data_IF_459903929900
#
_entry.id   IF_459903929900
#
_cell.length_a   1.000
_cell.length_b   1.000
_cell.length_c   1.000
_cell.angle_alpha   90.00
_cell.angle_beta   90.00
_cell.angle_gamma   90.00
#
_symmetry.space_group_name_H-M   'P 1'
#
loop_
_entity.id
_entity.type
_entity.pdbx_description
1 polymer ?
#
# COMPACT_ATOMS: atom_id res chain seq x y z
N UNK A 1 19.57 14.64 6.21
CA UNK A 1 20.15 14.75 4.51
C UNK A 1 21.51 15.98 4.95
N UNK A 2 21.44 16.71 5.88
CA UNK A 2 22.62 17.11 5.49
C UNK A 2 23.79 16.06 6.73
N UNK A 3 23.90 15.64 7.57
CA UNK A 3 24.38 14.78 8.38
C UNK A 3 24.68 13.71 7.87
N UNK A 4 23.86 13.18 7.21
CA UNK A 4 24.54 11.84 6.61
C UNK A 4 24.57 12.17 5.36
N UNK A 5 24.67 12.85 4.46
CA UNK A 5 25.81 12.98 3.57
C UNK A 5 27.00 13.87 3.67
N UNK A 6 27.04 14.39 4.75
CA UNK A 6 28.23 14.30 5.58
C UNK A 6 29.27 13.53 5.82
N UNK A 7 28.67 12.30 6.42
CA UNK A 7 29.33 11.07 6.72
C UNK A 7 29.11 9.93 5.69
N UNK A 8 28.33 10.07 5.01
CA UNK A 8 28.80 9.00 3.73
C UNK A 8 29.66 9.73 2.35
N UNK A 9 29.63 11.07 2.64
CA UNK A 9 30.56 11.27 1.73
C UNK A 9 32.31 11.60 2.45
N UNK A 10 32.35 11.44 3.73
CA UNK A 10 33.77 10.83 4.60
C UNK A 10 33.90 9.67 4.31
N UNK A 11 32.74 8.27 4.21
CA UNK A 11 33.29 7.29 4.29
C UNK A 11 33.76 7.15 2.25
N UNK A 12 32.81 7.54 1.20
CA UNK A 12 33.37 7.67 -0.04
C UNK A 12 35.17 8.27 -0.14
N UNK A 13 34.83 9.29 0.49
CA UNK A 13 36.67 9.69 0.71
C UNK A 13 37.81 9.22 1.34
N UNK A 14 37.05 8.09 1.86
CA UNK A 14 38.02 7.28 2.92
C UNK A 14 38.28 8.12 3.89
N UNK A 15 37.72 9.26 4.36
CA UNK A 15 38.00 10.47 5.86
C UNK A 15 37.33 9.57 7.36
N UNK A 16 37.92 10.61 8.27
CA UNK A 16 36.78 10.17 9.45
C UNK A 16 35.56 11.23 9.51
N UNK A 17 33.91 10.30 10.14
CA UNK A 17 33.10 11.35 9.70
C UNK A 17 33.19 12.84 10.63
N UNK A 18 32.91 13.25 9.96
CA UNK A 18 33.06 14.87 10.49
C UNK A 18 32.02 15.27 11.88
N UNK A 19 32.44 15.83 12.91
CA UNK A 19 31.43 16.02 14.37
C UNK A 19 30.40 16.74 13.81
N UNK A 20 30.37 17.55 12.75
CA UNK A 20 29.01 18.52 12.74
C UNK A 20 28.86 18.53 10.87
N UNK A 21 27.64 18.94 10.12
CA UNK A 21 27.02 18.86 9.15
C UNK A 21 27.72 20.09 8.19
N UNK A 22 27.46 20.12 7.50
CA UNK A 22 27.77 21.38 6.53
C UNK A 22 27.33 22.96 6.79
N UNK A 23 25.94 22.88 7.42
CA UNK A 23 24.84 23.76 8.52
C UNK A 23 25.26 23.93 9.92
N UNK A 24 26.39 23.06 10.81
CA UNK A 24 26.97 23.13 11.66
C UNK A 24 25.96 22.46 12.87
N UNK A 25 25.81 21.69 12.60
CA UNK A 25 24.61 20.74 13.04
C UNK A 25 25.31 19.20 13.75
N UNK A 26 25.33 18.61 14.71
CA UNK A 26 26.07 17.51 15.18
C UNK A 26 25.45 16.62 14.98
N UNK A 27 26.12 15.68 13.56
CA UNK A 27 26.00 14.49 13.52
C UNK A 27 25.48 13.19 14.28
N UNK A 28 24.54 13.02 14.28
CA UNK A 28 23.68 11.97 15.51
C UNK A 28 24.32 10.85 15.10
N UNK A 29 24.15 10.02 16.23
CA UNK A 29 24.89 8.49 15.96
C UNK A 29 23.85 7.45 15.16
N UNK A 30 22.57 7.67 14.61
CA UNK A 30 21.75 7.25 13.63
C UNK A 30 22.20 8.02 12.59
N UNK A 31 22.54 8.77 12.12
CA UNK A 31 22.86 9.01 10.46
C UNK A 31 24.19 8.47 10.72
N UNK A 32 25.35 8.41 11.77
CA UNK A 32 26.74 7.73 11.43
C UNK A 32 26.35 6.00 11.06
N UNK A 33 25.63 5.74 11.92
CA UNK A 33 25.05 3.98 12.00
C UNK A 33 24.76 3.54 10.14
N UNK A 34 23.57 4.80 10.23
CA UNK A 34 23.13 4.65 9.03
C UNK A 34 24.36 4.95 7.42
N UNK A 35 24.93 5.80 7.37
CA UNK A 35 26.01 5.63 6.87
C UNK A 35 26.64 4.85 6.28
N UNK A 36 27.51 4.47 7.53
CA UNK A 36 27.92 3.08 7.43
C UNK A 36 27.47 1.72 6.70
N UNK A 37 25.90 1.64 7.20
CA UNK A 37 25.36 0.44 6.72
C UNK A 37 25.16 1.05 5.01
N UNK A 38 24.63 1.94 4.50
CA UNK A 38 24.60 2.26 3.37
C UNK A 38 26.25 1.81 2.61
N UNK A 39 26.92 2.39 3.29
CA UNK A 39 28.59 2.24 2.31
C UNK A 39 29.01 0.76 2.24
N UNK A 40 28.52 0.09 3.42
CA UNK A 40 28.50 -1.58 3.17
C UNK A 40 27.81 -2.03 1.79
N UNK A 41 26.39 -1.93 2.21
CA UNK A 41 25.59 -1.83 1.04
C UNK A 41 26.54 -1.64 -0.58
N UNK A 42 26.94 -0.54 -0.60
CA UNK A 42 27.54 0.27 -1.79
C UNK A 42 28.74 -0.75 -2.36
N UNK A 43 29.45 -1.06 -1.06
CA UNK A 43 30.93 -1.84 -1.26
C UNK A 43 30.79 -3.15 -1.72
N UNK A 44 29.08 -3.71 -1.27
CA UNK A 44 28.93 -5.17 -1.32
C UNK A 44 29.89 -5.82 -0.03
N UNK A 45 30.17 -5.40 0.96
CA UNK A 45 30.45 -6.10 1.97
C UNK A 45 29.72 -6.74 2.68
N UNK A 46 29.08 -7.50 2.73
CA UNK A 46 27.55 -8.34 3.02
C UNK A 46 27.77 -8.64 4.74
N UNK A 47 29.04 -9.15 5.20
CA UNK A 47 29.59 -9.38 6.60
C UNK A 47 29.29 -8.40 6.96
N UNK A 48 29.55 -6.71 7.04
CA UNK A 48 29.56 -5.59 7.60
C UNK A 48 28.22 -4.78 7.78
N UNK A 49 27.48 -5.43 6.61
CA UNK A 49 26.56 -5.12 6.63
C UNK A 49 25.01 -5.87 7.17
N UNK A 50 25.67 -6.73 7.21
CA UNK A 50 24.93 -7.68 8.44
C UNK A 50 24.71 -6.96 9.93
N UNK A 51 26.11 -7.26 9.96
CA UNK A 51 26.52 -6.69 11.78
C UNK A 51 25.89 -5.70 11.61
N UNK A 52 26.05 -4.16 11.08
CA UNK A 52 25.44 -3.22 10.98
C UNK A 52 23.42 -3.07 10.86
N UNK A 53 23.05 -4.01 10.15
CA UNK A 53 21.96 -4.23 10.21
C UNK A 53 21.26 -4.86 11.55
N UNK A 54 21.95 -5.48 12.44
CA UNK A 54 21.69 -5.92 14.02
C UNK A 54 21.66 -4.69 14.34
N UNK A 55 23.07 -4.09 14.78
CA UNK A 55 23.17 -2.64 15.15
C UNK A 55 22.08 -1.33 15.62
N UNK A 56 21.51 -1.53 13.58
CA UNK A 56 20.21 -0.68 13.90
C UNK A 56 19.63 -0.95 14.75
N UNK A 57 18.86 -2.43 14.11
CA UNK A 57 17.79 -3.33 14.58
C UNK A 57 17.36 -2.84 16.25
N UNK A 58 18.84 -3.07 16.96
CA UNK A 58 18.75 -2.91 18.41
C UNK A 58 18.68 -1.22 18.76
N UNK A 59 18.58 -0.05 18.41
CA UNK A 59 19.21 1.07 18.49
C UNK A 59 18.23 1.65 18.66
N UNK A 60 17.88 2.82 19.57
CA UNK A 60 17.19 4.30 19.61
C UNK A 60 16.33 4.92 17.99
N UNK A 61 16.80 4.70 17.39
CA UNK A 61 16.81 5.43 16.09
C UNK A 61 15.67 4.28 15.65
N UNK A 62 14.62 4.72 14.84
CA UNK A 62 13.59 4.20 14.30
C UNK A 62 14.40 3.07 13.12
N UNK A 63 15.22 2.25 13.54
CA UNK A 63 15.96 1.57 12.39
C UNK A 63 15.57 1.17 11.25
N UNK A 64 14.77 0.12 10.61
CA UNK A 64 13.84 0.18 9.34
C UNK A 64 13.61 0.96 9.28
N UNK A 65 13.46 2.56 9.76
CA UNK A 65 13.34 3.68 8.64
C UNK A 65 14.67 3.68 8.18
N UNK A 66 15.42 3.74 8.79
CA UNK A 66 17.10 3.97 8.96
C UNK A 66 17.47 2.77 7.62
N UNK A 67 17.07 1.93 7.75
CA UNK A 67 17.66 0.91 6.53
C UNK A 67 16.59 0.90 5.33
N UNK A 68 15.19 1.05 5.28
CA UNK A 68 14.62 1.84 4.49
C UNK A 68 15.54 3.12 3.40
N UNK A 69 15.46 4.09 4.11
CA UNK A 69 16.60 5.45 3.42
C UNK A 69 17.86 4.81 2.81
N UNK A 70 18.28 4.06 3.75
CA UNK A 70 19.76 3.41 3.18
C UNK A 70 20.15 2.50 1.71
N UNK A 71 18.71 1.59 1.56
CA UNK A 71 18.64 0.93 0.36
C UNK A 71 17.91 2.29 -0.61
N UNK A 72 17.41 3.08 -0.35
CA UNK A 72 16.75 4.21 -1.14
C UNK A 72 18.17 4.76 -1.71
N UNK A 73 19.10 5.06 -0.72
CA UNK A 73 19.96 5.99 -1.40
C UNK A 73 20.83 5.20 -2.24
N UNK A 74 21.37 3.52 -1.84
CA UNK A 74 21.30 2.84 -2.58
C UNK A 74 21.53 2.55 -3.89
N UNK A 75 19.93 2.59 -4.12
CA UNK A 75 19.12 2.51 -5.58
C UNK A 75 19.18 3.96 -5.95
N UNK A 76 19.08 5.13 -5.07
CA UNK A 76 19.43 6.56 -6.34
C UNK A 76 20.95 6.26 -6.84
N UNK A 77 21.75 5.59 -6.17
CA UNK A 77 23.03 6.07 -6.54
C UNK A 77 22.90 5.32 -7.94
N UNK A 78 22.94 4.07 -7.95
CA UNK A 78 22.54 3.28 -9.15
C UNK A 78 22.21 4.16 -10.65
N UNK A 79 21.37 5.07 -10.49
CA UNK A 79 20.56 5.47 -11.75
C UNK A 79 20.10 4.83 -12.49
N UNK A 80 19.42 3.63 -12.16
CA UNK A 80 18.57 2.69 -12.41
C UNK A 80 17.30 3.10 -12.45
N UNK A 81 16.13 3.42 -13.56
CA UNK A 81 15.09 3.76 -13.52
C UNK A 81 14.35 2.35 -12.98
N UNK A 82 12.82 2.94 -12.48
CA UNK A 82 11.39 2.22 -11.74
C UNK A 82 11.84 1.17 -13.29
N UNK A 83 11.14 0.15 -13.03
CA UNK A 83 11.10 -0.56 -14.51
C UNK A 83 9.63 -0.74 -14.93
N UNK A 84 9.15 0.17 -14.87
CA UNK A 84 7.36 0.54 -14.97
C UNK A 84 6.99 0.66 -16.54
N UNK A 85 6.12 -0.87 -16.10
CA UNK A 85 5.34 -1.62 -17.51
C UNK A 85 4.24 -0.38 -18.13
N UNK A 86 4.49 0.04 -18.56
CA UNK A 86 3.36 0.95 -19.96
C UNK A 86 2.63 -0.84 -20.66
N UNK A 87 1.31 0.01 -21.03
CA UNK A 87 0.56 -0.90 -21.95
C UNK A 87 1.23 -0.04 -23.82
N UNK A 88 1.02 -1.21 -24.30
CA UNK A 88 1.38 -1.11 -25.78
C UNK A 88 -0.20 -0.87 -26.54
N UNK A 89 -1.25 -1.67 -26.06
CA UNK A 89 -2.74 -1.13 -26.60
C UNK A 89 -3.68 -1.22 -25.55
N UNK A 90 -4.82 -0.19 -25.50
CA UNK A 90 -5.72 0.12 -24.55
C UNK A 90 -6.35 -1.55 -24.09
N UNK A 91 -6.57 -2.43 -24.76
CA UNK A 91 -6.46 -3.75 -24.56
C UNK A 91 -6.17 -4.55 -23.14
N UNK A 92 -4.38 -3.92 -23.24
CA UNK A 92 -3.68 -4.32 -22.10
C UNK A 92 -3.90 -4.71 -21.26
N UNK A 93 -3.24 -5.61 -20.09
CA UNK A 93 -3.79 -6.08 -18.66
C UNK A 93 -5.24 -5.62 -17.96
N UNK A 94 -6.06 -6.17 -19.53
CA UNK A 94 -7.50 -6.61 -18.71
C UNK A 94 -7.31 -8.32 -18.42
N UNK A 95 -7.77 -8.95 -17.08
CA UNK A 95 -7.35 -10.34 -17.18
C UNK A 95 -9.20 -10.72 -16.46
N UNK A 96 -9.59 -11.45 -16.92
CA UNK A 96 -10.86 -12.47 -16.43
C UNK A 96 -10.61 -12.39 -14.61
N UNK A 97 -12.05 -12.50 -14.64
CA UNK A 97 -12.28 -12.78 -13.18
C UNK A 97 -12.52 -14.63 -12.97
N UNK A 98 -12.25 -15.17 -12.06
CA UNK A 98 -13.07 -16.42 -12.16
C UNK A 98 -14.69 -16.82 -12.40
N UNK A 99 -14.91 -17.34 -13.41
CA UNK A 99 -16.63 -17.12 -13.75
C UNK A 99 -16.81 -18.31 -12.12
N UNK A 100 -17.44 -17.44 -11.58
CA UNK A 100 -17.66 -18.23 -10.31
C UNK A 100 -19.45 -17.57 -10.28
N UNK A 101 -20.47 -18.44 -9.21
CA UNK A 101 -22.07 -17.62 -9.29
C UNK A 101 -21.86 -16.73 -8.61
N UNK A 102 -20.96 -16.41 -7.53
CA UNK A 102 -20.91 -16.05 -6.12
C UNK A 102 -19.03 -15.72 -6.55
N UNK A 103 -18.40 -14.44 -6.36
CA UNK A 103 -16.99 -14.70 -6.20
C UNK A 103 -16.86 -13.41 -5.30
N UNK A 104 -15.77 -14.23 -4.21
CA UNK A 104 -15.44 -13.82 -3.01
C UNK A 104 -14.06 -13.56 -3.30
N UNK A 105 -13.93 -12.28 -2.86
CA UNK A 105 -12.28 -11.28 -3.19
C UNK A 105 -12.18 -10.93 -1.74
N UNK A 106 -10.70 -11.61 -0.89
CA UNK A 106 -10.04 -11.54 0.40
C UNK A 106 -9.29 -10.17 -0.07
N UNK A 107 -9.42 -8.92 0.20
CA UNK A 107 -8.89 -7.66 0.10
C UNK A 107 -7.86 -7.14 1.54
N UNK A 108 -6.73 -7.52 1.44
CA UNK A 108 -5.54 -7.16 2.16
C UNK A 108 -4.34 -5.66 1.96
N UNK A 109 -4.08 -5.33 2.92
CA UNK A 109 -2.90 -4.06 2.13
C UNK A 109 -2.36 -3.90 4.22
N UNK A 110 -1.00 -3.27 3.48
CA UNK A 110 0.06 -3.23 4.49
C UNK A 110 0.33 -4.55 5.32
N UNK A 111 0.13 -5.15 4.27
CA UNK A 111 0.23 -6.51 4.98
C UNK A 111 1.89 -7.30 5.26
N UNK A 112 2.77 -7.26 4.51
CA UNK A 112 4.02 -7.44 4.01
C UNK A 112 5.03 -7.58 4.71
N UNK A 113 4.63 -8.36 6.36
CA UNK A 113 5.96 -7.78 6.89
C UNK A 113 6.47 -9.24 7.63
N UNK A 114 5.80 -10.34 6.94
CA UNK A 114 6.57 -11.33 7.05
C UNK A 114 6.05 -12.57 8.33
N UNK A 115 5.77 -11.40 9.23
CA UNK A 115 5.48 -11.59 10.77
C UNK A 115 4.68 -12.79 11.52
N UNK A 116 4.03 -13.00 12.29
CA UNK A 116 3.31 -14.35 12.40
C UNK A 116 2.26 -14.01 12.80
N UNK A 117 1.84 -12.40 12.72
CA UNK A 117 0.75 -12.03 12.71
C UNK A 117 0.13 -11.75 11.48
N UNK A 118 1.26 -11.46 10.69
CA UNK A 118 0.69 -11.12 8.90
C UNK A 118 0.40 -12.22 8.52
N UNK A 119 0.39 -13.35 9.06
CA UNK A 119 0.65 -14.91 8.24
C UNK A 119 -0.79 -15.53 8.66
N UNK A 120 -1.05 -14.94 10.39
CA UNK A 120 -2.22 -15.13 11.25
C UNK A 120 -3.45 -14.93 10.99
N UNK A 121 -3.63 -13.75 10.33
CA UNK A 121 -4.71 -12.69 9.27
C UNK A 121 -4.62 -13.09 8.03
N UNK A 122 -3.68 -13.53 7.16
CA UNK A 122 -3.80 -14.29 5.77
C UNK A 122 -4.14 -15.36 6.27
N UNK A 123 -4.42 -16.44 7.08
CA UNK A 123 -4.88 -17.84 7.48
C UNK A 123 -6.72 -17.87 7.65
N UNK A 124 -6.84 -16.05 8.20
CA UNK A 124 -8.28 -15.45 8.53
C UNK A 124 -8.62 -15.39 7.26
N UNK A 125 -8.14 -14.57 6.55
CA UNK A 125 -8.92 -14.15 5.33
C UNK A 125 -8.85 -15.63 4.88
N UNK A 126 -8.42 -16.71 4.65
CA UNK A 126 -8.59 -17.86 3.70
C UNK A 126 -9.92 -18.65 4.20
N UNK A 127 -9.95 -18.81 5.84
CA UNK A 127 -11.23 -19.43 6.38
C UNK A 127 -12.02 -18.82 5.65
N UNK A 128 -12.66 -18.12 4.71
CA UNK A 128 -13.49 -16.84 4.21
C UNK A 128 -13.74 -17.20 2.54
N UNK A 129 -12.73 -18.84 2.46
CA UNK A 129 -12.78 -18.86 0.98
C UNK A 129 -12.71 -17.87 -0.12
N UNK A 130 -11.92 -17.54 -0.09
CA UNK A 130 -11.79 -15.97 -1.01
C UNK A 130 -11.58 -16.82 -2.76
N UNK A 131 -11.64 -16.55 -3.75
CA UNK A 131 -11.77 -17.10 -5.27
C UNK A 131 -10.77 -16.45 -5.21
N UNK A 132 -10.67 -15.02 -4.88
CA UNK A 132 -8.85 -14.07 -5.35
C UNK A 132 -8.64 -13.43 -4.04
N UNK A 133 -7.60 -13.31 -4.04
CA UNK A 133 -6.83 -12.52 -3.36
C UNK A 133 -6.13 -11.06 -4.15
N UNK A 134 -6.29 -10.10 -3.03
CA UNK A 134 -5.49 -8.78 -3.44
C UNK A 134 -5.35 -8.22 -2.58
N UNK A 135 -4.03 -7.74 -3.03
CA UNK A 135 -2.86 -6.94 -1.78
C UNK A 135 -2.90 -5.41 -2.49
N UNK A 136 -3.39 -4.84 -1.23
CA UNK A 136 -3.09 -3.15 -1.91
C UNK A 136 -1.70 -2.66 -1.93
N UNK A 137 -0.76 -3.16 -1.49
CA UNK A 137 0.41 -2.84 -1.48
C UNK A 137 0.98 -2.49 -0.19
N UNK A 138 2.51 -2.39 -0.39
CA UNK A 138 3.24 -2.11 1.04
C UNK A 138 3.82 -3.57 1.42
N UNK A 139 4.82 -4.10 0.99
CA UNK A 139 6.01 -5.41 1.43
C UNK A 139 7.04 -4.31 2.16
N UNK A 140 7.19 -4.81 3.21
CA UNK A 140 8.06 -3.76 4.37
C UNK A 140 9.30 -4.71 4.77
N UNK A 141 10.31 -3.88 5.03
CA UNK A 141 10.54 -2.52 4.84
C UNK A 141 10.63 -1.44 3.66
N UNK A 142 11.22 -1.90 2.91
CA UNK A 142 11.53 -1.44 1.70
C UNK A 142 11.33 -1.62 0.50
N UNK A 143 10.82 -3.05 0.26
CA UNK A 143 10.43 -4.19 -0.97
C UNK A 143 11.89 -4.40 -1.73
N UNK A 144 12.74 -4.68 -0.69
CA UNK A 144 13.55 -5.59 -1.54
C UNK A 144 13.66 -6.82 -1.34
N UNK A 145 14.23 -7.29 -2.82
CA UNK A 145 13.92 -8.88 -3.16
C UNK A 145 13.71 -9.48 -2.24
N UNK A 146 14.88 -10.09 -1.09
CA UNK A 146 14.39 -10.62 0.17
C UNK A 146 12.97 -10.71 0.90
N UNK A 147 12.71 -9.40 1.37
CA UNK A 147 11.59 -8.57 1.96
C UNK A 147 10.39 -9.22 0.75
N UNK A 148 10.14 -9.16 -0.49
CA UNK A 148 9.00 -9.57 -1.45
C UNK A 148 9.22 -10.95 -1.13
N UNK A 149 10.19 -11.55 -1.22
CA UNK A 149 10.34 -13.42 -0.63
C UNK A 149 10.05 -13.64 0.32
N UNK A 150 10.24 -13.10 1.42
CA UNK A 150 9.86 -14.08 2.57
C UNK A 150 8.98 -13.27 3.32
N UNK A 151 8.05 -12.13 3.04
CA UNK A 151 7.37 -11.39 3.97
C UNK A 151 6.48 -11.54 2.78
N UNK A 152 6.26 -11.55 1.76
CA UNK A 152 5.13 -11.73 0.56
C UNK A 152 5.21 -13.09 0.28
N UNK A 153 6.06 -13.15 -0.83
CA UNK A 153 5.95 -14.60 -1.68
C UNK A 153 5.58 -15.87 -1.09
N UNK A 154 6.53 -15.71 -0.12
CA UNK A 154 6.78 -17.28 0.51
C UNK A 154 5.18 -17.07 1.60
N UNK A 155 4.57 -16.61 1.80
CA UNK A 155 3.62 -16.69 2.78
C UNK A 155 2.08 -16.92 2.12
N UNK A 156 2.18 -16.11 0.97
CA UNK A 156 0.89 -16.91 -0.08
C UNK A 156 1.11 -18.30 -0.64
N UNK A 157 2.43 -18.35 -0.76
CA UNK A 157 2.48 -19.92 -1.64
C UNK A 157 2.09 -21.00 -0.64
N UNK A 158 2.75 -20.47 1.34
CA UNK A 158 2.49 -21.89 2.41
C UNK A 158 1.04 -21.59 2.50
N UNK A 159 -0.17 -20.42 2.60
CA UNK A 159 -0.92 -20.11 3.25
C UNK A 159 -2.56 -20.04 1.69
N UNK A 160 -2.26 -19.46 0.89
CA UNK A 160 -2.97 -19.24 -0.68
C UNK A 160 -2.36 -19.96 -1.89
N UNK A 161 -1.81 -21.45 -1.50
CA UNK A 161 -1.66 -21.56 -2.84
C UNK A 161 -1.95 -22.08 -4.45
N UNK A 162 -3.78 -21.76 -4.26
CA UNK A 162 -3.97 -22.17 -5.24
C UNK A 162 -5.34 -21.21 -5.81
N UNK A 163 -4.87 -20.09 -5.34
CA UNK A 163 -5.96 -18.82 -6.08
C UNK A 163 -5.02 -17.33 -6.60
N UNK A 164 -5.71 -17.29 -7.73
CA UNK A 164 -5.30 -15.90 -8.36
C UNK A 164 -4.78 -14.60 -6.94
N UNK A 165 -4.04 -14.52 -6.94
CA UNK A 165 -2.89 -13.25 -6.34
C UNK A 165 -2.71 -11.96 -7.40
N UNK A 166 -3.05 -10.88 -6.60
CA UNK A 166 -3.19 -9.56 -7.32
C UNK A 166 -2.55 -8.78 -5.98
N UNK A 167 -1.35 -7.78 -6.52
CA UNK A 167 -0.98 -7.13 -5.65
C UNK A 167 -0.83 -5.61 -6.46
N UNK A 168 -0.86 -4.22 -6.00
CA UNK A 168 -0.80 -2.78 -5.76
C UNK A 168 0.94 -2.99 -5.58
N UNK A 169 1.33 -1.86 -5.96
CA UNK A 169 2.96 -1.09 -5.39
C UNK A 169 2.25 0.26 -4.57
N UNK A 170 2.52 0.08 -3.30
CA UNK A 170 2.60 0.95 -2.11
C UNK A 170 3.86 2.07 -2.29
N UNK A 171 4.22 2.63 -1.41
CA UNK A 171 5.51 3.53 -1.25
C UNK A 171 6.50 2.49 -1.14
N UNK A 172 6.45 1.69 0.18
CA UNK A 172 7.73 0.92 0.10
C UNK A 172 8.28 0.23 -0.43
N UNK A 173 7.19 -0.30 -1.66
CA UNK A 173 7.74 -1.30 -2.58
C UNK A 173 8.72 -0.75 -3.57
N UNK A 174 8.73 0.44 -3.66
CA UNK A 174 9.60 1.21 -4.60
C UNK A 174 10.74 1.65 -3.90
N UNK A 175 10.82 2.19 -2.29
CA UNK A 175 12.32 2.48 -2.31
C UNK A 175 13.35 1.74 -2.33
N UNK A 176 13.24 0.43 -3.12
CA UNK A 176 14.01 -0.57 -3.49
C UNK A 176 14.19 -0.37 -4.96
N UNK A 177 13.82 0.82 -5.65
CA UNK A 177 13.86 0.91 -7.11
C UNK A 177 12.55 0.17 -7.53
N UNK A 178 11.58 -0.35 -6.88
CA UNK A 178 10.49 -1.29 -7.56
C UNK A 178 11.00 -2.62 -8.52
N UNK A 179 12.07 -2.61 -9.14
CA UNK A 179 12.92 -3.90 -9.43
C UNK A 179 12.08 -5.13 -8.80
N UNK A 180 11.85 -5.33 -7.42
CA UNK A 180 11.81 -6.53 -6.77
C UNK A 180 10.15 -6.56 -6.59
N UNK A 181 9.44 -5.58 -6.53
CA UNK A 181 7.89 -5.32 -7.09
C UNK A 181 7.80 -6.07 -8.47
N UNK A 182 8.52 -5.66 -9.25
CA UNK A 182 7.87 -6.13 -10.53
C UNK A 182 8.31 -7.55 -11.08
N UNK A 183 9.68 -8.53 -10.74
CA UNK A 183 10.18 -9.52 -9.82
C UNK A 183 8.82 -10.33 -9.68
N UNK A 184 8.32 -9.79 -8.28
CA UNK A 184 7.22 -10.65 -7.86
C UNK A 184 6.16 -11.31 -9.05
N UNK A 185 5.66 -10.00 -9.26
CA UNK A 185 4.80 -9.86 -10.65
C UNK A 185 4.80 -11.12 -11.29
N UNK A 186 5.95 -11.52 -12.14
CA UNK A 186 6.41 -12.73 -12.54
C UNK A 186 6.03 -14.15 -12.19
N UNK A 187 6.11 -14.07 -10.66
CA UNK A 187 6.22 -15.57 -9.89
C UNK A 187 4.89 -15.61 -9.49
N UNK A 188 3.95 -14.93 -9.10
CA UNK A 188 2.33 -14.74 -8.95
C UNK A 188 1.77 -15.18 -10.57
N UNK A 189 0.87 -15.98 -10.18
CA UNK A 189 -0.19 -16.41 -10.57
C UNK A 189 0.72 -17.77 -11.68
N UNK A 190 2.07 -18.17 -11.38
CA UNK A 190 2.80 -18.59 -12.97
C UNK A 190 2.30 -19.94 -12.86
N UNK A 191 1.71 -20.83 -11.80
CA UNK A 191 1.23 -22.11 -12.33
C UNK A 191 0.34 -22.56 -14.25
N UNK A 192 0.27 -23.52 -14.64
CA UNK A 192 -0.53 -23.68 -15.49
C UNK A 192 -2.17 -23.64 -15.26
N UNK A 193 -2.81 -23.81 -14.01
CA UNK A 193 -3.43 -23.39 -13.71
C UNK A 193 -4.15 -21.92 -13.64
N UNK A 194 -3.03 -20.99 -13.00
CA UNK A 194 -3.41 -19.91 -12.78
C UNK A 194 -3.06 -18.46 -13.90
N UNK A 195 -2.22 -19.24 -15.32
CA UNK A 195 -2.06 -18.36 -16.92
C UNK A 195 -2.78 -17.46 -16.57
N UNK A 196 -4.20 -17.70 -16.70
CA UNK A 196 -4.66 -16.94 -17.66
C UNK A 196 -5.37 -15.55 -16.79
N UNK A 197 -4.62 -15.77 -15.30
CA UNK A 197 -4.72 -14.57 -14.33
C UNK A 197 -3.86 -13.72 -13.84
N UNK A 198 -2.55 -14.31 -15.13
CA UNK A 198 -1.35 -13.34 -14.56
C UNK A 198 -1.74 -11.84 -14.59
N UNK A 199 -0.75 -11.03 -13.71
CA UNK A 199 -0.72 -10.00 -13.78
C UNK A 199 0.51 -9.34 -14.43
N UNK A 200 0.51 -8.58 -15.45
CA UNK A 200 2.04 -7.95 -15.96
C UNK A 200 2.64 -6.98 -15.90
N UNK A 201 1.38 -5.79 -14.96
CA UNK A 201 1.92 -4.33 -14.45
C UNK A 201 1.49 -4.05 -13.22
N UNK A 202 2.06 -2.89 -12.86
CA UNK A 202 1.62 -2.05 -11.52
C UNK A 202 -0.43 -2.26 -11.50
N UNK A 203 -0.85 -2.03 -12.40
CA UNK A 203 -1.88 -1.64 -12.58
C UNK A 203 -2.65 -2.57 -13.69
N UNK A 204 -4.15 -2.66 -13.33
CA UNK A 204 -4.42 -4.03 -13.97
C UNK A 204 -6.14 -3.62 -13.88
N UNK A 205 -6.99 -4.26 -14.60
CA UNK A 205 -8.95 -4.56 -14.79
C UNK A 205 -8.80 -6.04 -14.62
N UNK A 206 -9.94 -6.19 -13.50
CA UNK A 206 -10.26 -7.96 -13.46
C UNK A 206 -11.51 -7.58 -13.80
N UNK A 207 -12.10 -8.38 -14.79
CA UNK A 207 -13.42 -7.82 -15.73
C UNK A 207 -14.14 -9.63 -15.45
N UNK A 208 -15.61 -9.42 -14.85
CA UNK A 208 -16.24 -9.94 -15.56
C UNK A 208 -17.62 -9.79 -16.11
N UNK A 209 -19.16 -9.91 -16.11
CA UNK A 209 -19.99 -9.67 -16.99
C UNK A 209 -20.48 -8.14 -16.39
N UNK A 210 -20.41 -8.48 -15.60
CA UNK A 210 -21.14 -7.52 -14.06
C UNK A 210 -20.44 -6.30 -13.47
N UNK A 211 -19.04 -6.92 -13.76
CA UNK A 211 -18.04 -5.66 -12.67
C UNK A 211 -16.64 -5.80 -12.92
N UNK A 212 -16.20 -4.34 -12.97
CA UNK A 212 -14.54 -4.34 -13.68
C UNK A 212 -13.84 -3.75 -12.20
N UNK A 213 -12.91 -4.05 -12.03
CA UNK A 213 -11.88 -3.81 -10.47
C UNK A 213 -10.38 -3.19 -11.46
N UNK A 214 -10.65 -2.02 -11.18
CA UNK A 214 -9.45 -1.22 -11.61
C UNK A 214 -8.31 -1.08 -10.32
N UNK A 215 -7.11 -1.50 -10.37
CA UNK A 215 -6.47 -1.60 -9.60
C UNK A 215 -5.72 -0.51 -10.71
N UNK A 216 -4.34 0.50 -9.71
CA UNK A 216 -3.44 1.61 -9.80
C UNK A 216 -3.00 1.23 -9.01
N UNK A 217 -1.66 2.37 -9.66
CA UNK A 217 -0.12 2.25 -9.50
C UNK A 217 -0.01 3.90 -8.96
N UNK A 218 -0.23 3.97 -7.63
CA UNK A 218 0.10 4.78 -6.81
C UNK A 218 1.47 5.26 -5.97
N UNK A 219 1.98 3.73 -6.18
CA UNK A 219 3.55 3.27 -5.86
C UNK A 219 4.59 4.66 -6.54
N UNK A 220 4.80 4.40 -7.60
CA UNK A 220 5.45 4.79 -8.50
C UNK A 220 6.17 6.17 -8.23
N UNK A 221 5.03 7.43 -8.28
CA UNK A 221 5.47 8.57 -7.57
C UNK A 221 5.46 8.54 -6.48
N UNK A 222 5.47 7.75 -5.38
CA UNK A 222 6.02 8.44 -3.92
C UNK A 222 7.35 7.29 -3.78
N UNK A 223 8.32 7.22 -4.01
CA UNK A 223 9.72 6.08 -3.91
C UNK A 223 10.39 6.80 -3.34
N UNK A 224 10.52 8.28 -2.47
CA UNK A 224 11.43 9.07 -1.96
C UNK A 224 10.71 8.99 -0.28
N UNK A 225 11.36 8.06 0.58
CA UNK A 225 10.83 8.47 1.81
C UNK A 225 11.28 9.76 2.53
N UNK A 226 11.76 10.62 2.12
CA UNK A 226 11.70 11.65 2.82
C UNK A 226 10.63 12.81 2.46
N UNK A 227 9.70 12.12 1.94
CA UNK A 227 8.91 12.91 1.12
C UNK A 227 7.39 12.50 1.82
N UNK A 228 7.26 11.58 2.63
CA UNK A 228 6.08 10.74 2.68
C UNK A 228 4.65 11.67 3.19
N UNK A 229 5.25 12.23 3.91
CA UNK A 229 4.17 13.09 5.22
C UNK A 229 3.88 14.55 4.05
N UNK A 230 4.56 14.99 2.85
CA UNK A 230 4.40 16.04 1.79
C UNK A 230 4.23 15.61 0.61
N UNK A 231 4.91 14.31 -0.19
CA UNK A 231 3.97 14.10 -1.13
C UNK A 231 2.78 13.80 -2.04
N UNK A 232 2.52 14.30 -2.89
CA UNK A 232 1.32 14.11 -3.25
C UNK A 232 1.25 13.01 -4.58
N UNK A 233 1.03 11.95 -4.28
CA UNK A 233 1.29 10.89 -5.61
C UNK A 233 0.48 11.65 -6.47
N UNK A 234 0.73 10.33 -7.93
CA UNK A 234 -0.15 10.71 -9.04
C UNK A 234 0.17 9.73 -9.91
N UNK A 235 -0.55 9.28 -10.98
CA UNK A 235 -0.49 8.05 -11.91
C UNK A 235 0.11 8.80 -12.98
N UNK A 236 1.00 7.74 -13.75
CA UNK A 236 1.77 7.77 -15.28
C UNK A 236 0.74 8.50 -16.00
N UNK A 237 1.00 9.75 -16.44
CA UNK A 237 -0.35 9.28 -17.75
C UNK A 237 -1.06 8.88 -18.77
N UNK A 238 -0.13 7.91 -19.27
CA UNK A 238 -0.65 7.08 -19.63
C UNK A 238 -1.48 5.84 -18.94
N UNK A 239 -1.10 5.57 -17.80
CA UNK A 239 -1.64 4.92 -17.00
C UNK A 239 -3.12 5.43 -16.37
N UNK A 240 -3.16 6.88 -16.52
CA UNK A 240 -4.47 7.22 -16.28
C UNK A 240 -5.41 8.01 -17.62
N UNK A 241 -4.66 7.67 -18.83
CA UNK A 241 -5.74 7.81 -19.96
C UNK A 241 -6.36 6.14 -19.82
N UNK A 242 -5.56 5.19 -19.58
CA UNK A 242 -5.93 4.05 -19.48
C UNK A 242 -6.89 3.25 -18.78
N UNK A 243 -7.27 3.77 -17.77
CA UNK A 243 -8.08 4.18 -16.61
C UNK A 243 -8.92 4.78 -17.16
N UNK A 244 -9.15 6.05 -17.66
CA UNK A 244 -10.50 6.63 -18.31
C UNK A 244 -10.49 5.84 -19.31
N UNK A 245 -10.07 5.19 -20.07
CA UNK A 245 -10.90 4.14 -21.61
C UNK A 245 -11.66 2.82 -20.78
N UNK A 246 -10.94 2.24 -19.90
CA UNK A 246 -11.72 1.47 -18.95
C UNK A 246 -12.99 1.99 -18.12
N UNK A 247 -12.97 3.45 -17.28
CA UNK A 247 -13.68 4.09 -17.48
C UNK A 247 -15.32 4.44 -18.32
N UNK A 248 -14.81 4.79 -19.63
CA UNK A 248 -15.65 5.09 -20.85
C UNK A 248 -16.05 3.88 -20.88
N UNK A 249 -14.92 2.92 -21.19
CA UNK A 249 -15.33 1.69 -21.95
C UNK A 249 -16.69 0.40 -21.45
N UNK A 250 -17.00 0.83 -19.75
CA UNK A 250 -17.36 -0.02 -19.03
C UNK A 250 -18.11 -0.74 -19.57
N UNK A 251 -19.52 -0.50 -20.32
CA UNK A 251 -20.38 -1.01 -20.66
C UNK A 251 -21.43 -0.99 -19.25
N UNK A 252 -21.96 -2.11 -19.12
CA UNK A 252 -22.82 -2.45 -18.03
C UNK A 252 -22.60 -2.71 -16.79
N UNK A 253 -20.94 -3.00 -16.61
CA UNK A 253 -20.24 -2.97 -15.42
C UNK A 253 -20.35 -2.28 -14.00
N UNK A 254 -20.32 -2.30 -13.03
CA UNK A 254 -19.69 -1.85 -11.88
C UNK A 254 -18.69 -1.79 -11.87
N UNK A 255 -18.21 -0.48 -11.66
CA UNK A 255 -16.62 0.26 -10.97
C UNK A 255 -16.21 -0.15 -9.59
N UNK A 256 -15.18 -0.64 -9.09
CA UNK A 256 -14.59 -0.91 -8.10
C UNK A 256 -12.83 -0.40 -8.66
N UNK A 257 -12.61 1.08 -7.89
CA UNK A 257 -11.32 1.36 -7.51
C UNK A 257 -10.49 0.87 -6.54
N UNK A 258 -9.11 0.47 -6.65
CA UNK A 258 -7.94 0.27 -5.82
C UNK A 258 -6.97 0.94 -5.90
N UNK A 259 -6.57 1.42 -4.80
CA UNK A 259 -5.49 2.19 -4.88
C UNK A 259 -4.70 1.75 -3.31
N UNK A 260 -3.01 1.71 -3.60
CA UNK A 260 -2.52 1.92 -2.15
C UNK A 260 -2.73 3.21 -1.68
N UNK A 261 -2.23 4.28 -2.12
CA UNK A 261 -2.41 5.60 -1.49
C UNK A 261 -4.22 6.05 -1.57
N UNK A 262 -4.40 6.99 -0.64
CA UNK A 262 -6.03 7.26 -0.31
C UNK A 262 -6.35 8.51 -1.16
N UNK A 263 -7.36 8.14 -1.77
CA UNK A 263 -7.93 9.50 -2.55
C UNK A 263 -8.69 10.89 -1.94
N UNK A 264 -8.69 10.51 -0.77
CA UNK A 264 -8.65 11.52 0.76
C UNK A 264 -8.94 10.80 2.14
N UNK A 265 -8.65 12.29 2.52
CA UNK A 265 -8.44 11.18 4.50
C UNK A 265 -9.25 12.29 5.50
N UNK A 266 -9.27 12.12 6.50
CA UNK A 266 -9.54 13.23 7.24
C UNK A 266 -8.56 13.12 8.33
N UNK A 267 -7.37 12.12 8.79
CA UNK A 267 -6.78 11.96 9.71
C UNK A 267 -5.24 12.14 8.81
N UNK A 268 -4.38 12.09 10.31
CA UNK A 268 -2.66 12.23 10.05
C UNK A 268 -2.07 13.23 9.78
N UNK A 269 -0.86 13.00 8.58
CA UNK A 269 -0.16 14.05 7.64
C UNK A 269 -1.27 14.52 6.96
N UNK A 270 -2.32 13.75 6.07
CA UNK A 270 -3.31 14.06 5.31
C UNK A 270 -3.24 13.58 3.67
N UNK A 271 -2.96 13.74 3.31
CA UNK A 271 -2.41 13.24 1.54
C UNK A 271 -1.38 13.96 0.92
N UNK A 272 -0.44 14.91 1.93
CA UNK A 272 0.41 16.07 1.45
C UNK A 272 0.21 17.06 1.57
N UNK A 273 1.15 17.92 1.09
CA UNK A 273 0.95 19.41 1.50
C UNK A 273 0.76 20.14 -0.04
N UNK A 274 -0.20 20.91 0.06
CA UNK A 274 -1.08 21.62 -0.84
C UNK A 274 0.04 23.31 -1.35
N UNK A 275 -0.17 23.81 -1.80
CA UNK A 275 0.31 25.28 -2.63
C UNK A 275 0.42 25.95 -0.68
N UNK A 276 -0.22 25.91 0.22
CA UNK A 276 -0.42 26.70 0.99
C UNK A 276 1.03 26.12 2.10
N UNK A 277 1.61 25.35 2.07
CA UNK A 277 2.05 24.19 2.79
C UNK A 277 1.32 23.27 4.13
N UNK A 278 0.39 23.53 3.98
CA UNK A 278 -0.93 22.59 4.73
C UNK A 278 -1.09 21.42 4.49
N UNK A 279 -1.74 20.72 5.70
CA UNK A 279 -2.19 19.27 4.83
C UNK A 279 -3.43 19.22 3.94
N UNK A 280 -3.30 18.59 3.07
CA UNK A 280 -4.24 18.34 2.30
C UNK A 280 -5.71 17.27 2.46
N UNK A 281 -6.98 16.99 2.26
CA UNK A 281 -8.00 16.43 3.12
C UNK A 281 -8.28 15.43 1.61
N UNK A 282 -7.70 15.64 0.26
CA UNK A 282 -7.65 15.30 -0.55
C UNK A 282 -7.00 15.16 -1.55
N UNK A 283 -6.59 14.36 -2.85
CA UNK A 283 -5.79 13.71 -3.39
C UNK A 283 -5.82 14.53 -4.94
N UNK A 284 -5.73 15.87 -5.13
CA UNK A 284 -5.82 16.87 -6.48
C UNK A 284 -5.68 15.81 -8.00
N UNK A 285 -4.68 15.77 -7.60
CA UNK A 285 -3.87 14.77 -9.01
C UNK A 285 -4.35 13.58 -9.18
N UNK A 286 -5.36 12.80 -8.34
CA UNK A 286 -5.88 11.70 -8.43
C UNK A 286 -7.61 12.01 -9.05
N UNK A 287 -8.12 13.26 -8.25
CA UNK A 287 -9.49 13.44 -8.70
C UNK A 287 -9.45 14.52 -10.16
N UNK A 288 -8.32 15.01 -10.44
CA UNK A 288 -8.16 15.07 -12.33
C UNK A 288 -8.65 14.15 -13.15
N UNK A 289 -8.25 13.02 -12.52
CA UNK A 289 -8.45 11.83 -13.40
C UNK A 289 -9.93 11.19 -13.07
N UNK A 290 -9.90 10.92 -11.83
CA UNK A 290 -11.41 10.01 -11.60
C UNK A 290 -12.63 10.83 -11.42
N UNK A 291 -12.59 12.31 -11.03
CA UNK A 291 -13.25 13.04 -10.64
C UNK A 291 -14.82 13.51 -11.55
N UNK A 292 -14.75 13.38 -12.83
CA UNK A 292 -15.91 12.80 -13.90
C UNK A 292 -16.73 11.76 -13.80
N UNK A 293 -15.99 10.45 -13.38
CA UNK A 293 -16.39 9.58 -12.64
C UNK A 293 -16.77 8.94 -11.87
N UNK A 294 -16.49 9.64 -10.28
CA UNK A 294 -16.92 9.28 -9.30
C UNK A 294 -18.14 8.94 -8.84
N UNK A 295 -19.43 9.65 -9.68
CA UNK A 295 -20.69 9.30 -9.22
C UNK A 295 -20.98 7.84 -10.06
N UNK A 296 -20.38 7.29 -10.71
CA UNK A 296 -20.37 5.93 -11.56
C UNK A 296 -19.75 4.82 -10.58
N UNK A 297 -18.88 5.19 -9.67
CA UNK A 297 -17.82 4.42 -9.20
C UNK A 297 -18.31 3.67 -7.89
N UNK A 298 -18.71 2.41 -7.59
CA UNK A 298 -19.49 1.81 -6.75
C UNK A 298 -19.01 1.57 -5.43
N UNK A 299 -17.04 1.33 -5.66
CA UNK A 299 -16.56 1.31 -4.44
C UNK A 299 -15.14 1.99 -4.73
N UNK A 300 -14.53 2.37 -3.44
CA UNK A 300 -13.25 2.87 -4.22
C UNK A 300 -12.17 1.92 -2.64
N UNK A 301 -11.17 1.32 -2.49
CA UNK A 301 -11.05 0.72 -1.48
C UNK A 301 -8.87 1.48 -1.47
N UNK A 302 -8.34 1.59 -0.28
CA UNK A 302 -7.38 1.74 -0.07
C UNK A 302 -6.41 1.33 0.98
N UNK A 303 -5.16 1.16 1.16
CA UNK A 303 -4.08 1.12 2.48
C UNK A 303 -3.26 2.17 2.68
N UNK A 304 -2.05 2.57 2.72
CA UNK A 304 -0.91 2.81 3.39
C UNK A 304 -1.49 3.98 4.87
N UNK A 305 -2.66 4.26 4.49
CA UNK A 305 -3.22 5.05 5.93
C UNK A 305 -3.79 3.23 7.09
N UNK A 306 -2.41 3.34 7.96
CA UNK A 306 -2.23 2.03 8.71
C UNK A 306 -3.58 1.95 9.81
N UNK A 307 -4.75 2.35 9.41
CA UNK A 307 -6.41 2.57 9.99
C UNK A 307 -7.50 1.63 9.10
N UNK A 308 -8.48 1.38 9.64
CA UNK A 308 -9.65 0.70 8.99
C UNK A 308 -10.14 2.43 9.47
N UNK A 309 -10.94 2.74 8.01
CA UNK A 309 -11.84 3.58 7.60
C UNK A 309 -12.92 3.46 6.96
N UNK A 310 -14.00 3.86 7.23
CA UNK A 310 -15.63 4.10 6.39
C UNK A 310 -15.99 5.47 6.37
N UNK A 311 -16.10 6.13 5.58
CA UNK A 311 -16.10 7.73 5.04
C UNK A 311 -17.66 7.78 4.60
N UNK A 312 -18.35 9.22 5.15
CA UNK A 312 -19.93 9.10 4.43
C UNK A 312 -19.01 9.85 2.78
N UNK A 313 -20.19 9.47 1.60
CA UNK A 313 -19.83 10.36 0.84
C UNK A 313 -19.54 11.14 0.93
N UNK A 314 -17.71 11.66 -0.33
CA UNK A 314 -17.07 12.72 -0.39
C UNK A 314 -16.77 12.78 -1.49
N UNK A 315 -16.54 14.20 -2.05
CA UNK A 315 -16.48 14.71 -3.89
C UNK A 315 -17.00 13.74 -4.74
N UNK A 316 -18.26 13.72 -4.34
CA UNK A 316 -19.42 12.76 -5.18
C UNK A 316 -18.82 11.13 -5.08
N UNK A 317 -18.23 10.59 -4.51
CA UNK A 317 -17.73 9.63 -4.33
C UNK A 317 -18.42 8.60 -3.34
N UNK A 318 -19.36 7.49 -3.40
CA UNK A 318 -20.26 7.48 -2.35
C UNK A 318 -19.87 6.07 -1.26
N UNK A 319 -18.82 5.55 -1.45
CA UNK A 319 -18.26 4.57 -0.67
C UNK A 319 -16.86 4.44 -1.05
N UNK A 320 -15.76 5.17 0.15
CA UNK A 320 -14.28 5.07 0.37
C UNK A 320 -14.04 4.42 1.56
N UNK A 321 -13.15 3.74 1.43
CA UNK A 321 -12.93 2.61 2.38
C UNK A 321 -11.52 2.90 2.28
N UNK A 322 -10.53 2.76 3.75
CA UNK A 322 -9.61 2.36 3.97
C UNK A 322 -9.31 1.12 4.68
N UNK A 323 -8.71 0.28 4.23
CA UNK A 323 -8.57 -1.08 4.74
C UNK A 323 -6.97 -1.61 4.98
N UNK A 324 -6.00 -0.46 5.46
CA UNK A 324 -4.92 -0.53 5.74
C UNK A 324 -3.98 -1.01 6.88
N UNK A 325 -4.80 -1.87 7.71
CA UNK A 325 -4.30 -2.01 8.98
C UNK A 325 -4.39 -3.96 8.98
N UNK A 326 -3.28 -4.16 8.22
CA UNK A 326 -3.53 -5.97 8.41
C UNK A 326 -2.76 -6.09 8.56
N UNK A 327 -1.56 -5.36 8.84
CA UNK A 327 -0.34 -5.78 9.58
C UNK A 327 0.95 -5.20 10.39
N UNK A 328 0.76 -3.56 9.66
CA UNK A 328 1.65 -2.81 10.66
C UNK A 328 0.86 -2.51 12.19
N UNK A 329 1.64 -2.84 13.08
CA UNK A 329 1.56 -2.30 14.65
C UNK A 329 1.03 -1.05 14.58
N UNK A 330 -0.22 -0.50 14.82
CA UNK A 330 -0.35 0.75 15.11
C UNK A 330 -1.17 1.09 16.95
N UNK A 331 -0.28 1.83 17.60
CA UNK A 331 -0.58 1.99 18.91
C UNK A 331 -1.24 2.72 19.36
N UNK A 332 -2.40 2.88 19.93
CA UNK A 332 -3.49 3.91 20.53
C UNK A 332 -2.64 5.30 20.66
N UNK A 333 -2.04 5.20 21.48
CA UNK A 333 -1.65 6.36 21.82
C UNK A 333 -0.62 7.44 20.81
N UNK A 334 -0.32 6.95 19.88
CA UNK A 334 -0.03 7.50 18.65
C UNK A 334 -1.31 8.38 17.96
N UNK A 335 -2.40 8.10 18.41
CA UNK A 335 -3.77 8.53 17.69
C UNK A 335 -3.85 8.94 16.29
N UNK A 336 -3.27 7.33 15.56
CA UNK A 336 -3.28 7.43 14.12
C UNK A 336 -4.95 7.95 13.47
N UNK A 337 -6.21 7.92 14.51
CA UNK A 337 -7.27 8.23 14.17
C UNK A 337 -7.31 10.30 14.17
N UNK A 338 -6.41 10.56 14.57
CA UNK A 338 -6.19 12.08 14.97
C UNK A 338 -6.17 12.85 13.92
N UNK A 339 -7.85 13.68 13.66
CA UNK A 339 -8.21 14.85 12.64
C UNK A 339 -6.87 15.37 12.19
N UNK A 340 -6.43 16.14 11.28
CA UNK A 340 -5.82 17.09 10.18
C UNK A 340 -5.76 18.22 11.17
N UNK A 341 -4.95 18.84 11.57
CA UNK A 341 -5.34 20.31 11.95
C UNK A 341 -4.93 21.62 10.95
N UNK A 342 -5.89 22.42 10.83
CA UNK A 342 -5.64 23.55 9.49
C UNK A 342 -5.17 23.27 8.51
N UNK A 343 -6.51 22.12 8.15
CA UNK A 343 -6.02 21.73 6.79
C UNK A 343 -6.11 22.95 5.59
N UNK A 344 -5.78 22.55 4.22
CA UNK A 344 -5.63 23.19 3.13
C UNK A 344 -7.45 22.39 2.29
N UNK A 345 -8.42 22.97 2.57
CA UNK A 345 -9.47 22.68 1.86
C UNK A 345 -9.90 23.08 0.59
N UNK A 346 -8.47 23.31 -0.21
CA UNK A 346 -9.13 24.04 -1.60
C UNK A 346 -10.09 24.46 -2.16
N UNK A 347 -11.31 24.60 -1.11
CA UNK A 347 -12.88 25.01 -1.73
C UNK A 347 -13.49 24.16 -1.28
N UNK A 348 -13.14 23.20 -0.43
CA UNK A 348 -14.14 21.88 0.23
C UNK A 348 -14.69 22.40 1.35
N UNK A 349 -15.86 22.49 2.11
CA UNK A 349 -16.43 22.93 2.70
C UNK A 349 -16.48 22.55 4.66
N UNK A 350 -15.90 20.87 4.40
CA UNK A 350 -15.40 20.40 5.65
C UNK A 350 -14.52 19.50 4.78
N UNK A 351 -13.65 18.50 5.74
CA UNK A 351 -12.94 17.30 5.94
C UNK A 351 -14.05 16.29 5.25
N UNK A 352 -13.51 15.16 5.13
CA UNK A 352 -14.43 13.99 4.48
C UNK A 352 -15.04 13.42 6.28
N UNK A 353 -16.03 13.27 6.56
CA UNK A 353 -16.62 12.56 7.54
C UNK A 353 -16.76 11.26 7.46
N UNK A 354 -16.68 10.15 8.67
CA UNK A 354 -17.23 8.82 9.09
C UNK A 354 -17.91 8.69 8.62
N UNK A 355 -18.89 7.45 8.56
CA UNK A 355 -20.30 7.29 9.05
C UNK A 355 -20.10 7.18 10.47
N UNK A 356 -21.66 7.84 10.96
CA UNK A 356 -21.88 7.63 12.40
C UNK A 356 -21.67 6.89 13.28
N UNK A 357 -21.76 5.38 12.47
CA UNK A 357 -21.35 4.22 13.67
C UNK A 357 -19.99 3.41 13.27
N UNK A 358 -19.06 4.18 12.45
CA UNK A 358 -17.61 4.09 12.25
C UNK A 358 -16.79 3.50 13.49
N UNK A 359 -16.65 2.15 13.22
CA UNK A 359 -16.04 1.94 14.54
C UNK A 359 -14.38 2.16 14.09
N UNK A 360 -13.56 2.61 15.26
CA UNK A 360 -12.08 2.58 15.35
C UNK A 360 -12.02 0.96 15.70
N UNK A 361 -10.94 0.49 15.48
CA UNK A 361 -10.22 -1.26 15.21
C UNK A 361 -10.56 -0.89 17.21
N UNK A 362 -10.83 -2.19 17.42
CA UNK A 362 -10.61 -2.64 19.32
C UNK A 362 -8.99 -3.04 19.43
N UNK A 363 -8.91 -2.28 20.51
CA UNK A 363 -7.78 -2.21 21.27
C UNK A 363 -7.39 -3.53 22.34
N UNK A 364 -6.47 -3.70 22.14
CA UNK A 364 -5.73 -5.16 22.81
C UNK A 364 -5.60 -4.33 24.19
N UNK A 365 -5.07 -5.58 25.28
CA UNK A 365 -4.93 -5.13 26.45
C UNK A 365 -3.44 -4.30 26.56
N UNK A 366 -2.39 -4.62 25.63
CA UNK A 366 -1.27 -3.71 25.48
C UNK A 366 -1.35 -2.55 24.85
N UNK A 367 -2.50 -2.14 24.38
CA UNK A 367 -2.87 -0.71 23.77
C UNK A 367 -2.58 -0.73 22.22
N UNK A 368 -2.35 -1.65 21.65
CA UNK A 368 -2.53 -1.79 20.19
C UNK A 368 -3.67 -1.93 19.69
N UNK A 369 -3.97 -1.58 18.31
CA UNK A 369 -5.42 -1.40 17.50
C UNK A 369 -5.13 -3.09 16.74
N UNK A 370 -6.15 -3.35 16.52
CA UNK A 370 -6.81 -4.62 15.94
C UNK A 370 -6.42 -4.76 14.56
N UNK A 371 -5.64 -5.75 13.96
CA UNK A 371 -5.44 -5.96 12.04
C UNK A 371 -6.99 -6.11 11.50
N UNK A 372 -7.12 -5.76 10.78
CA UNK A 372 -8.24 -5.55 9.72
C UNK A 372 -8.09 -6.45 8.45
N UNK A 373 -9.29 -7.04 7.79
CA UNK A 373 -8.86 -6.97 6.62
C UNK A 373 -10.37 -7.21 5.84
N UNK A 374 -10.50 -7.19 4.77
CA UNK A 374 -11.94 -7.36 3.95
C UNK A 374 -12.65 -8.41 3.10
N UNK A 375 -13.61 -8.51 3.43
CA UNK A 375 -13.99 -10.00 2.28
C UNK A 375 -15.35 -8.95 1.13
N UNK A 376 -14.76 -9.03 -0.13
CA UNK A 376 -16.01 -8.49 -1.35
C UNK A 376 -16.69 -10.04 -1.94
N UNK A 377 -18.19 -9.97 -1.61
CA UNK A 377 -18.82 -11.14 -2.75
C UNK A 377 -19.47 -10.42 -3.87
N UNK A 378 -18.95 -10.66 -4.72
CA UNK A 378 -20.01 -9.98 -6.05
C UNK A 378 -20.49 -11.12 -6.59
N UNK A 379 -21.56 -10.42 -7.29
CA UNK A 379 -22.76 -11.24 -7.88
C UNK A 379 -22.63 -11.29 -8.94
N UNK A 380 -22.69 -12.81 -10.04
CA UNK A 380 -22.64 -12.60 -11.03
C UNK A 380 -24.06 -12.90 -11.53
N UNK A 381 -23.95 -13.10 -12.96
CA UNK A 381 -25.39 -13.40 -13.71
C UNK A 381 -25.90 -14.69 -12.95
N UNK A 382 -25.32 -15.91 -12.55
CA UNK A 382 -25.31 -17.02 -12.05
C UNK A 382 -25.42 -17.05 -10.43
N UNK A 383 -25.14 -15.43 -9.66
CA UNK A 383 -25.24 -15.62 -8.40
C UNK A 383 -26.93 -15.88 -7.61
N UNK A 384 -27.27 -16.65 -6.77
CA UNK A 384 -28.16 -16.94 -5.84
C UNK A 384 -28.29 -15.70 -5.45
N UNK A 385 -27.44 -15.12 -4.35
CA UNK A 385 -27.72 -13.61 -3.97
C UNK A 385 -28.11 -12.34 -4.45
N UNK A 386 -28.82 -12.12 -4.00
CA UNK A 386 -29.50 -10.35 -4.05
C UNK A 386 -28.60 -9.26 -4.66
N UNK A 387 -28.52 -9.51 -3.63
CA UNK A 387 -26.81 -7.79 -3.42
C UNK A 387 -25.93 -8.60 -3.52
N UNK A 388 -25.09 -7.55 -4.00
CA UNK A 388 -23.18 -7.67 -3.78
C UNK A 388 -22.92 -6.97 -2.19
N UNK A 389 -21.95 -7.24 -1.90
CA UNK A 389 -21.89 -6.92 -0.58
C UNK A 389 -20.55 -7.08 -0.26
N UNK A 390 -19.70 -5.92 0.64
CA UNK A 390 -18.53 -6.00 1.41
C UNK A 390 -18.52 -6.15 3.04
N UNK A 391 -17.69 -6.89 3.51
CA UNK A 391 -17.71 -7.38 4.69
C UNK A 391 -16.29 -6.62 5.86
N UNK A 392 -16.41 -6.25 6.78
CA UNK A 392 -14.92 -6.00 7.21
C UNK A 392 -14.75 -6.75 8.40
N UNK A 393 -13.64 -7.18 8.75
CA UNK A 393 -13.06 -8.03 9.63
C UNK A 393 -12.23 -7.52 10.49
N UNK A 394 -11.95 -7.73 12.04
CA UNK A 394 -10.72 -7.49 12.27
C UNK A 394 -10.48 -8.83 13.55
N UNK A 395 -8.93 -8.52 14.11
CA UNK A 395 -8.78 -9.95 14.96
C UNK A 395 -7.41 -9.42 15.59
N UNK A 396 -6.86 -9.69 16.66
CA UNK A 396 -6.36 -9.59 17.59
C UNK A 396 -5.15 -11.00 16.88
N UNK A 397 -4.12 -10.51 15.59
CA UNK A 397 -3.36 -11.67 14.75
C UNK A 397 -2.41 -11.50 15.92
N UNK A 398 -2.19 -10.60 16.82
CA UNK A 398 -1.03 -10.57 17.60
C UNK A 398 -0.70 -11.63 18.69
N UNK A 399 -2.52 -12.33 19.11
CA UNK A 399 -2.67 -12.91 20.07
C UNK A 399 -3.08 -14.39 19.37
N UNK A 400 -2.96 -14.17 18.24
CA UNK A 400 -3.60 -15.46 17.16
C UNK A 400 -5.60 -15.93 17.55
N UNK A 401 -6.24 -14.67 17.72
CA UNK A 401 -7.37 -14.46 17.99
C UNK A 401 -8.17 -15.29 16.90
N UNK A 402 -9.35 -15.75 16.38
CA UNK A 402 -9.96 -15.79 15.19
C UNK A 402 -10.63 -14.63 15.18
N UNK A 403 -10.99 -14.04 13.54
CA UNK A 403 -11.59 -12.86 13.18
C UNK A 403 -13.29 -12.53 13.79
N UNK A 404 -13.61 -11.35 13.73
CA UNK A 404 -14.61 -11.06 13.96
C UNK A 404 -15.02 -10.45 13.22
N UNK A 405 -16.39 -10.25 12.53
CA UNK A 405 -17.34 -9.35 12.10
C UNK A 405 -17.55 -7.89 11.96
N UNK A 406 -16.96 -7.06 12.27
CA UNK A 406 -17.45 -5.36 12.81
C UNK A 406 -18.18 -5.03 11.55
N UNK A 407 -18.66 -4.73 10.48
CA UNK A 407 -19.28 -4.28 9.91
C UNK A 407 -19.16 -4.54 8.39
N UNK A 408 -20.70 -4.96 8.21
CA UNK A 408 -20.82 -4.87 5.99
C UNK A 408 -21.90 -4.44 5.54
N UNK A 409 -21.82 -4.12 4.46
CA UNK A 409 -22.85 -3.23 3.89
C UNK A 409 -22.84 -3.74 2.25
N UNK A 410 -24.00 -3.40 1.81
CA UNK A 410 -24.22 -3.73 0.34
C UNK A 410 -23.78 -2.95 -0.53
N UNK A 411 -22.95 -3.50 -1.75
CA UNK A 411 -22.92 -2.56 -2.76
C UNK A 411 -23.75 -2.62 -4.08
N UNK A 412 -23.84 -1.79 -4.86
CA UNK A 412 -24.69 -1.28 -5.99
C UNK A 412 -25.07 -3.21 -7.14
#
# INVERSE_FOLDING_TARGET
MTQFNAALDALQKSKPMPATDDFGNVIGDCAKLVAEYVWAEITRDTLRASELEDELRYSTCDPLWSIALAIYLAWKASLDPVPYVRYSSLNDFRIPLPDKPDLVIGVIADWGTGLDDAKWLLSEVMKKNPDVLIHLGDVYYAGTADEFRSNFLDPINAIAPNIPVYTLSGNHDMYAGGDPFYWVLTQLNATSALKPYQQKASYFCLQSENWQILGMDTGLHDCDPYTVTTNITFLDPKEAAWHVDKLNNAGRRQTILLSHHQPFTAFGDGIGQGPSGKSLAYNPRLYSVFGPFVNNIALWLWGHEHNFEVFDPYLGLKKGRCVGAAAIPCYKAQNPYGLIQNPDLQGQSALPSLAPDVLELAVNSDGWYFHNYAILTLRTPKSEFRDSKIEYYELDSAKQRPSILMHGEVIP
#
